data_IF_020254308945
#
_entry.id   IF_020254308945
#
_cell.length_a   1.000
_cell.length_b   1.000
_cell.length_c   1.000
_cell.angle_alpha   90.00
_cell.angle_beta   90.00
_cell.angle_gamma   90.00
#
_symmetry.space_group_name_H-M   'P 1'
#
loop_
_entity.id
_entity.type
_entity.pdbx_description
1 polymer ?
#
# COMPACT_ATOMS: atom_id res chain seq x y z
N UNK A 1 2.01 -0.90 -17.54
CA UNK A 1 0.68 0.00 -18.76
C UNK A 1 -0.39 0.21 -17.69
N UNK A 2 -0.95 0.61 -17.65
CA UNK A 2 -2.10 0.84 -17.20
C UNK A 2 -3.04 2.56 -17.33
N UNK A 3 -2.17 3.76 -17.65
CA UNK A 3 -1.92 4.95 -17.69
C UNK A 3 -3.27 5.28 -18.63
N UNK A 4 -4.44 5.47 -18.13
CA UNK A 4 -5.15 6.44 -19.30
C UNK A 4 -5.12 7.91 -19.01
N UNK A 5 -4.53 8.58 -20.28
CA UNK A 5 -4.62 9.67 -20.28
C UNK A 5 -5.24 10.75 -21.49
N UNK A 6 -6.34 11.67 -20.67
CA UNK A 6 -6.93 13.09 -21.75
C UNK A 6 -5.89 13.78 -22.11
N UNK A 7 -6.34 13.96 -23.59
CA UNK A 7 -5.27 14.78 -24.60
C UNK A 7 -6.34 16.17 -24.67
N UNK A 8 -5.99 17.58 -24.69
CA UNK A 8 -6.78 18.66 -25.30
C UNK A 8 -6.78 18.39 -27.03
N UNK A 9 -7.19 19.09 -27.43
CA UNK A 9 -7.34 19.65 -28.93
C UNK A 9 -5.77 19.73 -29.27
N UNK A 10 -4.88 20.54 -28.37
CA UNK A 10 -2.90 20.68 -28.81
C UNK A 10 -2.38 19.65 -28.70
N UNK A 11 -3.14 18.03 -28.39
CA UNK A 11 -2.21 16.82 -27.55
C UNK A 11 -1.83 17.30 -26.54
N UNK A 12 -2.08 18.18 -25.70
CA UNK A 12 -1.85 18.22 -24.39
C UNK A 12 -1.88 17.17 -23.13
N UNK A 13 -2.03 16.53 -22.52
CA UNK A 13 -2.16 15.68 -21.53
C UNK A 13 -2.83 17.01 -20.40
N UNK A 14 -4.01 16.62 -19.90
CA UNK A 14 -4.91 17.57 -19.35
C UNK A 14 -5.53 16.66 -18.04
N UNK A 15 -4.81 15.38 -18.04
CA UNK A 15 -5.51 13.97 -16.99
C UNK A 15 -4.82 13.14 -17.62
N UNK A 16 -4.56 12.15 -15.99
CA UNK A 16 -3.86 11.16 -16.02
C UNK A 16 -4.71 10.22 -14.94
N UNK A 17 -4.83 9.00 -14.69
CA UNK A 17 -5.51 8.11 -14.07
C UNK A 17 -4.33 8.05 -13.26
N UNK A 18 -3.09 7.96 -13.49
CA UNK A 18 -1.83 7.74 -12.51
C UNK A 18 -1.84 8.94 -11.00
N UNK A 19 -2.61 9.82 -11.58
CA UNK A 19 -2.76 10.80 -10.06
C UNK A 19 -3.81 10.80 -9.43
N UNK A 20 -4.62 9.45 -9.52
CA UNK A 20 -5.79 9.50 -8.77
C UNK A 20 -5.71 8.21 -8.72
N UNK A 21 -5.03 7.74 -7.24
CA UNK A 21 -4.32 6.00 -7.02
C UNK A 21 -5.73 5.99 -6.56
N UNK A 22 -6.43 4.40 -6.47
CA UNK A 22 -7.04 3.74 -5.80
C UNK A 22 -6.70 3.13 -4.84
N UNK A 23 -6.61 1.37 -4.29
CA UNK A 23 -6.36 0.69 -3.61
C UNK A 23 -4.97 -0.02 -4.34
N UNK A 24 -4.72 -0.01 -5.70
CA UNK A 24 -3.31 -0.05 -6.04
C UNK A 24 -2.37 0.59 -6.88
N UNK A 25 -1.43 0.25 -6.45
CA UNK A 25 -0.09 0.95 -7.20
C UNK A 25 0.79 0.46 -8.09
N UNK A 26 1.06 0.68 -9.59
CA UNK A 26 1.27 0.10 -10.73
C UNK A 26 2.63 0.50 -10.92
N UNK A 27 3.17 -0.17 -11.71
CA UNK A 27 4.94 0.25 -12.23
C UNK A 27 4.78 1.28 -13.22
N UNK A 28 5.65 2.20 -12.75
CA UNK A 28 5.19 3.61 -13.50
C UNK A 28 4.51 4.61 -12.47
N UNK A 29 3.44 4.27 -11.99
CA UNK A 29 2.64 5.24 -11.16
C UNK A 29 3.71 5.55 -9.77
N UNK A 30 3.25 6.64 -9.56
CA UNK A 30 4.14 7.22 -8.32
C UNK A 30 3.24 7.68 -7.40
N UNK A 31 3.01 7.29 -6.20
CA UNK A 31 2.36 7.67 -4.74
C UNK A 31 3.48 8.67 -4.53
N UNK A 32 2.81 10.33 -3.91
CA UNK A 32 3.48 11.21 -3.51
C UNK A 32 2.84 11.96 -2.08
N UNK A 33 3.27 12.74 -1.34
CA UNK A 33 2.45 13.11 -0.84
C UNK A 33 1.31 13.96 -0.96
N UNK A 34 0.01 13.98 -0.02
CA UNK A 34 -1.25 14.57 -0.90
C UNK A 34 -2.26 13.68 -1.38
N UNK A 35 -1.64 12.15 -1.71
CA UNK A 35 -1.87 11.23 -2.46
C UNK A 35 -2.29 10.03 -1.51
N UNK A 36 -3.39 8.81 -1.79
CA UNK A 36 -3.12 7.84 -0.71
C UNK A 36 -3.59 6.94 -1.47
N UNK A 37 -3.21 5.45 -1.57
CA UNK A 37 -3.86 4.25 -1.44
C UNK A 37 -5.34 4.30 -0.33
N UNK A 38 -6.38 3.87 -1.12
CA UNK A 38 -7.48 3.47 0.06
C UNK A 38 -7.95 2.05 -0.49
N UNK A 39 -7.88 1.10 0.38
CA UNK A 39 -8.68 -0.11 0.67
C UNK A 39 -9.82 -0.53 0.36
N UNK A 40 -10.22 -1.22 -0.44
CA UNK A 40 -11.06 -1.60 -1.09
C UNK A 40 -12.40 -2.28 0.10
N UNK A 41 -13.46 -1.79 0.23
CA UNK A 41 -13.99 -1.83 1.71
C UNK A 41 -14.72 -3.57 1.42
N UNK A 42 -14.31 -4.03 2.67
CA UNK A 42 -14.55 -5.49 3.43
C UNK A 42 -16.23 -5.34 4.01
N UNK A 43 -17.03 -6.42 4.22
CA UNK A 43 -18.14 -6.10 5.06
C UNK A 43 -17.74 -5.64 6.43
N UNK A 44 -16.16 -5.45 6.54
CA UNK A 44 -16.48 -4.70 8.18
C UNK A 44 -16.35 -2.74 7.58
N UNK A 45 -16.84 -2.11 8.33
CA UNK A 45 -16.99 -0.80 8.27
C UNK A 45 -15.61 0.00 8.40
N UNK A 46 -14.89 -0.73 8.43
CA UNK A 46 -13.19 0.26 8.27
C UNK A 46 -12.62 0.12 7.22
N UNK A 47 -12.20 1.25 6.69
CA UNK A 47 -11.01 1.56 5.76
C UNK A 47 -9.78 1.44 6.11
N UNK A 48 -8.57 1.21 5.35
CA UNK A 48 -7.78 1.72 5.54
C UNK A 48 -6.99 2.22 4.50
N UNK A 49 -6.01 3.34 4.66
CA UNK A 49 -5.51 4.24 3.94
C UNK A 49 -3.44 3.76 3.83
N UNK A 50 -3.39 4.13 2.99
CA UNK A 50 -1.68 4.13 2.79
C UNK A 50 -1.23 5.17 2.06
N UNK A 51 -0.19 6.38 2.74
CA UNK A 51 0.29 7.22 2.55
C UNK A 51 1.62 8.19 2.28
N UNK A 52 2.24 8.56 1.70
CA UNK A 52 3.61 9.13 2.37
C UNK A 52 3.29 10.97 2.79
N UNK A 53 4.02 10.57 3.85
CA UNK A 53 4.05 11.57 4.71
C UNK A 53 4.79 12.15 5.72
N UNK A 54 5.49 13.39 5.12
CA UNK A 54 6.68 14.29 5.85
C UNK A 54 8.06 13.26 5.40
N UNK A 55 8.09 12.03 4.53
CA UNK A 55 9.15 11.92 4.38
C UNK A 55 9.61 10.25 4.86
N UNK A 56 7.95 10.08 4.99
CA UNK A 56 7.95 8.66 6.03
C UNK A 56 6.55 8.03 5.29
N UNK A 57 6.38 6.77 4.70
CA UNK A 57 5.39 6.07 4.66
C UNK A 57 4.23 5.04 5.69
N UNK A 58 3.42 5.51 5.76
CA UNK A 58 2.40 5.75 6.58
C UNK A 58 1.24 4.66 6.16
N UNK A 59 0.81 3.82 7.25
CA UNK A 59 -0.83 3.07 6.99
C UNK A 59 -1.26 3.67 8.56
N UNK A 60 -2.55 3.95 7.71
CA UNK A 60 -3.48 4.20 8.78
C UNK A 60 -5.14 3.79 8.89
N UNK A 61 -5.91 3.59 9.60
CA UNK A 61 -7.25 3.49 10.09
C UNK A 61 -8.36 4.69 9.26
N UNK A 62 -8.81 5.10 8.19
CA UNK A 62 -9.90 6.19 8.02
C UNK A 62 -10.55 6.00 8.88
N UNK A 63 -9.86 6.92 10.18
CA UNK A 63 -11.06 7.47 11.01
C UNK A 63 -10.75 8.91 11.49
N UNK A 64 -11.87 9.17 12.12
CA UNK A 64 -11.53 10.97 12.38
C UNK A 64 -11.38 10.93 13.83
N UNK A 65 -9.85 11.48 13.94
CA UNK A 65 -9.14 12.19 13.55
C UNK A 65 -8.22 10.44 12.97
N UNK A 66 -7.46 10.69 11.99
CA UNK A 66 -6.79 9.07 11.31
C UNK A 66 -6.01 8.25 12.38
N UNK A 67 -6.11 7.27 12.09
CA UNK A 67 -5.39 6.59 13.47
C UNK A 67 -3.91 5.49 12.83
N UNK A 68 -2.67 5.93 13.09
CA UNK A 68 -1.56 5.81 12.10
C UNK A 68 -1.05 4.10 13.35
N UNK A 69 -1.26 3.13 12.24
CA UNK A 69 -0.71 1.93 12.89
C UNK A 69 0.88 1.17 12.62
N UNK A 70 1.14 1.72 11.29
CA UNK A 70 2.23 1.64 10.49
C UNK A 70 2.87 3.11 10.20
N UNK A 71 4.52 3.46 10.15
CA UNK A 71 5.38 4.44 9.81
C UNK A 71 6.73 3.92 9.30
N UNK A 72 6.81 3.82 8.10
CA UNK A 72 8.73 3.74 7.80
C UNK A 72 9.32 4.46 7.47
N UNK A 73 10.31 4.28 7.53
CA UNK A 73 11.42 5.53 7.55
C UNK A 73 11.98 5.19 5.85
N UNK A 74 12.77 6.01 4.64
CA UNK A 74 13.34 6.06 3.98
C UNK A 74 14.64 4.46 3.86
N UNK A 75 15.15 5.14 5.23
CA UNK A 75 16.13 3.77 5.24
C UNK A 75 15.79 2.19 5.51
N UNK A 76 14.07 2.22 5.96
CA UNK A 76 13.57 0.64 5.91
C UNK A 76 13.14 0.57 4.74
N UNK A 77 12.45 1.77 3.72
CA UNK A 77 12.25 0.95 2.03
C UNK A 77 13.57 0.52 1.49
N UNK A 78 14.43 0.73 1.68
CA UNK A 78 15.79 1.04 0.88
C UNK A 78 16.46 -0.64 0.45
N UNK A 79 16.65 -0.54 -0.60
CA UNK A 79 17.52 -2.05 -1.26
C UNK A 79 16.60 -3.63 -1.91
N UNK A 80 15.11 -2.65 -1.81
CA UNK A 80 13.96 -3.69 -2.10
C UNK A 80 14.25 -3.54 -3.61
N UNK A 81 14.28 -4.60 -4.38
CA UNK A 81 14.48 -5.02 -5.80
C UNK A 81 13.28 -4.85 -6.24
N UNK A 82 11.97 -4.33 -5.97
CA UNK A 82 10.34 -4.75 -5.81
C UNK A 82 10.07 -3.72 -6.23
N UNK A 83 10.06 -2.33 -5.28
CA UNK A 83 9.75 -1.07 -4.97
C UNK A 83 10.91 -0.47 -4.52
N UNK A 84 10.45 1.32 -4.86
CA UNK A 84 11.87 2.18 -4.38
C UNK A 84 11.10 3.27 -3.56
N UNK A 85 11.59 4.05 -2.62
CA UNK A 85 11.36 5.07 -1.83
C UNK A 85 12.50 6.20 -1.76
N UNK A 86 12.22 6.83 -2.41
CA UNK A 86 13.28 8.15 -2.26
C UNK A 86 13.29 9.49 -0.97
N UNK A 87 12.43 9.03 0.10
CA UNK A 87 11.47 9.72 1.16
C UNK A 87 10.79 11.14 0.15
N UNK A 88 10.44 10.89 -1.09
CA UNK A 88 9.52 11.80 -2.00
C UNK A 88 8.13 11.07 -2.10
N UNK A 89 8.82 9.88 -2.86
CA UNK A 89 8.01 9.36 -3.78
C UNK A 89 7.75 7.89 -3.79
N UNK A 90 6.94 6.87 -3.25
CA UNK A 90 6.68 5.62 -3.27
C UNK A 90 6.27 4.54 -4.91
N UNK A 91 7.22 4.18 -5.66
CA UNK A 91 7.20 3.30 -6.41
C UNK A 91 6.93 1.74 -7.02
N UNK A 92 6.48 1.46 -7.22
CA UNK A 92 6.40 0.03 -8.05
C UNK A 92 7.56 -0.39 -9.14
N UNK A 93 8.90 -1.17 -8.55
CA UNK A 93 9.22 -1.13 -9.32
C UNK A 93 8.69 -1.94 -10.54
N UNK A 94 9.20 -1.69 -11.87
CA UNK A 94 8.91 -2.67 -13.18
C UNK A 94 9.98 -3.54 -13.49
N UNK A 95 9.12 -5.34 -13.32
CA UNK A 95 9.75 -6.01 -14.13
C UNK A 95 9.89 -6.48 -15.68
N UNK A 96 10.89 -6.89 -16.17
CA UNK A 96 10.99 -6.57 -17.34
C UNK A 96 10.04 -7.75 -18.42
N UNK A 97 9.84 -8.98 -17.48
CA UNK A 97 9.33 -10.10 -18.20
C UNK A 97 7.71 -10.28 -17.61
N UNK A 98 7.12 -9.87 -16.43
CA UNK A 98 5.89 -10.00 -15.80
C UNK A 98 5.50 -9.13 -15.66
N UNK A 99 3.90 -8.79 -15.42
CA UNK A 99 3.40 -7.89 -14.67
C UNK A 99 3.35 -7.94 -12.78
N UNK A 100 3.62 -6.47 -12.67
CA UNK A 100 3.55 -6.55 -11.27
C UNK A 100 2.61 -5.57 -10.84
N UNK A 101 2.06 -5.45 -9.49
CA UNK A 101 1.69 -4.34 -8.79
C UNK A 101 1.86 -4.24 -7.33
N UNK A 102 1.60 -3.38 -6.40
CA UNK A 102 1.30 -3.25 -5.12
C UNK A 102 -0.48 -2.86 -5.16
N UNK A 103 -1.20 -3.67 -4.01
CA UNK A 103 -2.50 -3.33 -3.58
C UNK A 103 -2.20 -3.54 -2.22
N UNK A 104 -3.06 -1.91 -1.15
CA UNK A 104 -3.55 -2.01 0.00
C UNK A 104 -5.28 -3.21 0.05
N UNK A 105 -4.88 -3.76 0.72
CA UNK A 105 -5.87 -5.21 1.19
C UNK A 105 -6.50 -4.22 1.89
N UNK A 106 -8.43 -5.02 2.12
CA UNK A 106 -8.62 -4.91 2.85
C UNK A 106 -8.65 -5.10 4.88
N UNK A 107 -7.62 -5.80 4.51
CA UNK A 107 -7.02 -6.32 6.29
C UNK A 107 -5.94 -5.04 6.51
N UNK A 108 -5.69 -4.06 5.79
CA UNK A 108 -4.64 -3.27 5.83
C UNK A 108 -3.09 -3.13 5.51
N UNK A 109 -2.83 -4.24 5.42
CA UNK A 109 -1.86 -4.82 4.41
C UNK A 109 -1.40 -4.95 2.80
N UNK A 110 -0.22 -4.19 2.88
CA UNK A 110 0.67 -3.77 1.51
C UNK A 110 1.51 -4.55 1.10
N UNK A 111 0.45 -5.39 -0.12
CA UNK A 111 1.36 -6.64 -0.63
C UNK A 111 1.63 -6.15 -1.85
N UNK A 112 3.15 -7.13 -2.70
CA UNK A 112 3.15 -6.91 -3.59
C UNK A 112 2.87 -7.96 -4.70
N UNK A 113 2.35 -8.26 -5.88
CA UNK A 113 1.83 -9.48 -6.76
C UNK A 113 2.72 -8.86 -7.78
N UNK A 114 2.98 -10.50 -8.16
CA UNK A 114 3.64 -10.82 -10.02
C UNK A 114 2.64 -11.92 -10.82
N UNK A 115 2.73 -11.53 -12.03
CA UNK A 115 1.93 -12.56 -12.62
C UNK A 115 2.86 -13.86 -12.54
N UNK A 116 2.28 -14.98 -12.81
CA UNK A 116 2.76 -15.62 -13.52
C UNK A 116 1.86 -16.26 -14.72
N UNK A 117 2.27 -17.26 -14.98
CA UNK A 117 1.42 -18.49 -16.41
C UNK A 117 0.17 -18.72 -15.92
N UNK A 118 -0.31 -18.93 -14.86
CA UNK A 118 -1.73 -18.81 -14.61
C UNK A 118 -2.71 -17.95 -13.50
N UNK A 119 -1.70 -17.57 -12.60
CA UNK A 119 -2.24 -17.06 -11.73
C UNK A 119 -1.16 -15.33 -10.83
N UNK A 120 -1.47 -14.88 -9.46
CA UNK A 120 -0.99 -13.86 -9.43
C UNK A 120 -0.11 -14.41 -8.00
N UNK A 121 1.06 -14.05 -7.72
CA UNK A 121 2.23 -14.72 -7.02
C UNK A 121 2.25 -13.64 -5.81
N UNK A 122 1.98 -12.97 -4.52
CA UNK A 122 2.20 -12.53 -3.56
C UNK A 122 3.98 -12.61 -3.22
N UNK A 123 4.78 -11.74 -3.57
CA UNK A 123 6.00 -11.89 -3.46
C UNK A 123 6.63 -11.37 -2.21
N UNK A 124 5.78 -10.47 -1.84
CA UNK A 124 6.37 -9.87 -0.51
C UNK A 124 5.06 -9.04 -0.08
N UNK A 125 5.39 -8.33 1.24
CA UNK A 125 4.32 -7.71 2.01
C UNK A 125 5.44 -6.53 2.66
N UNK A 126 5.32 -5.49 1.92
CA UNK A 126 6.47 -4.20 2.25
C UNK A 126 6.26 -3.71 3.22
N UNK A 127 5.49 -3.90 4.29
CA UNK A 127 5.32 -3.21 5.89
C UNK A 127 5.73 -4.73 6.70
N UNK A 128 5.84 -5.88 6.03
CA UNK A 128 5.66 -7.15 7.38
C UNK A 128 6.63 -7.01 8.39
N UNK A 129 8.20 -6.76 7.59
CA UNK A 129 9.49 -6.91 8.45
C UNK A 129 9.22 -5.93 9.78
N UNK A 130 8.67 -5.28 10.20
CA UNK A 130 8.84 -4.29 10.85
C UNK A 130 7.66 -4.37 12.45
N UNK A 131 6.54 -5.48 12.45
CA UNK A 131 5.12 -4.95 12.94
C UNK A 131 5.22 -5.79 13.67
N UNK A 132 6.00 -7.64 13.46
CA UNK A 132 6.26 -8.72 14.28
C UNK A 132 4.25 -9.25 14.06
N UNK A 133 3.84 -10.15 15.04
CA UNK A 133 2.71 -10.48 14.98
C UNK A 133 1.51 -9.51 14.89
N UNK A 134 1.63 -8.35 15.94
CA UNK A 134 0.27 -7.95 16.75
C UNK A 134 0.71 -6.10 16.22
N UNK A 135 1.29 -5.97 14.87
CA UNK A 135 1.67 -4.71 14.50
C UNK A 135 0.26 -4.30 13.37
N UNK A 136 -0.42 -5.28 13.13
CA UNK A 136 -1.42 -4.70 12.01
C UNK A 136 -3.06 -4.60 12.98
N UNK A 137 -3.69 -4.22 12.73
CA UNK A 137 -4.81 -3.38 13.19
C UNK A 137 -5.47 -4.84 13.43
N UNK A 138 -6.62 -5.25 14.56
CA UNK A 138 -7.77 -6.29 14.68
C UNK A 138 -7.18 -7.53 14.22
N UNK A 139 -5.55 -8.05 14.30
CA UNK A 139 -4.97 -9.38 14.43
C UNK A 139 -5.69 -10.35 15.03
N UNK A 140 -6.22 -9.47 16.21
CA UNK A 140 -7.32 -10.87 16.77
C UNK A 140 -8.44 -10.45 16.86
N UNK A 141 -8.97 -9.91 16.14
CA UNK A 141 -10.28 -9.53 15.78
C UNK A 141 -11.07 -8.46 17.35
N UNK A 142 -12.36 -8.08 17.33
CA UNK A 142 -13.09 -7.37 18.25
C UNK A 142 -12.64 -8.07 19.60
N UNK A 143 -12.79 -6.98 20.57
CA UNK A 143 -12.61 -7.32 22.40
C UNK A 143 -11.69 -7.72 22.85
N UNK A 144 -10.55 -8.34 21.73
CA UNK A 144 -9.27 -9.71 22.06
C UNK A 144 -8.00 -8.80 22.00
N UNK A 145 -7.07 -8.73 22.95
CA UNK A 145 -5.40 -8.46 22.92
C UNK A 145 -4.87 -9.59 22.25
N UNK A 146 -3.94 -8.92 21.27
CA UNK A 146 -2.69 -9.82 20.49
C UNK A 146 -1.35 -9.53 21.63
N UNK A 147 -0.58 -10.79 22.02
CA UNK A 147 0.22 -10.47 22.71
C UNK A 147 1.82 -11.00 21.58
N UNK A 148 2.81 -10.55 21.90
CA UNK A 148 3.91 -10.58 21.10
C UNK A 148 4.07 -12.19 20.32
N UNK A 149 4.00 -13.44 20.82
CA UNK A 149 3.97 -14.31 20.29
C UNK A 149 2.69 -14.91 19.54
N UNK A 150 2.31 -13.32 19.41
CA UNK A 150 0.91 -13.79 18.08
C UNK A 150 -0.39 -14.50 18.64
N UNK A 151 -0.27 -14.56 20.39
CA UNK A 151 -1.53 -15.31 20.77
C UNK A 151 -2.23 -14.29 20.87
N UNK A 152 -4.17 -14.59 20.85
CA UNK A 152 -5.01 -13.93 20.79
C UNK A 152 -6.13 -13.64 22.46
N UNK A 153 -5.98 -13.38 23.36
CA UNK A 153 -6.64 -13.43 24.75
C UNK A 153 -8.08 -12.23 24.89
N UNK A 154 -8.80 -12.83 25.07
CA UNK A 154 -9.99 -12.01 25.46
C UNK A 154 -9.66 -11.02 26.68
N UNK A 155 -10.10 -9.78 26.62
CA UNK A 155 -10.17 -9.16 27.89
C UNK A 155 -11.18 -9.27 28.32
#
# INVERSE_FOLDING_TARGET
MGNLVLFDKRKQAIWQSFDHPTDCLLPGQKLVSGRKLIASISGSNQSFSFTVLNGTLVSSIDTNPPQYYIASSRDDAQNSPLYDFDGRTFTALQDPYTSQFIKLGPDGHLRLYQSDAYDWKQLDEVMNSYLGNCGYPMVCGRYSICTNDGQCNFR
#
